data_IF_651397195183
#
_entry.id   IF_651397195183
#
_cell.length_a   1.000
_cell.length_b   1.000
_cell.length_c   1.000
_cell.angle_alpha   90.00
_cell.angle_beta   90.00
_cell.angle_gamma   90.00
#
_symmetry.space_group_name_H-M   'P 1'
#
loop_
_entity.id
_entity.type
_entity.pdbx_description
1 polymer ?
#
# COMPACT_ATOMS: atom_id res chain seq x y z
N UNK A 1 -15.32 21.82 -23.56
CA UNK A 1 -14.50 21.33 -23.12
C UNK A 1 -13.43 21.35 -24.06
N UNK A 2 -12.14 21.34 -23.56
CA UNK A 2 -11.27 21.66 -24.33
C UNK A 2 -9.68 21.14 -23.86
N UNK A 3 -8.50 21.32 -24.58
CA UNK A 3 -7.31 20.80 -24.31
C UNK A 3 -6.88 21.30 -22.97
N UNK A 4 -7.28 22.57 -22.35
CA UNK A 4 -6.89 23.36 -21.20
C UNK A 4 -7.74 22.31 -19.92
N UNK A 5 -9.05 22.36 -19.82
CA UNK A 5 -9.40 20.76 -19.30
C UNK A 5 -8.93 19.29 -18.68
N UNK A 6 -8.24 19.00 -19.78
CA UNK A 6 -7.73 17.53 -19.93
C UNK A 6 -6.41 18.12 -19.19
N UNK A 7 -5.14 19.23 -19.56
CA UNK A 7 -4.39 19.48 -18.73
C UNK A 7 -4.76 19.91 -17.53
N UNK A 8 -5.96 20.24 -16.97
CA UNK A 8 -5.75 20.46 -15.75
C UNK A 8 -6.17 19.47 -15.29
N UNK A 9 -7.02 18.33 -15.56
CA UNK A 9 -7.43 16.95 -14.86
C UNK A 9 -5.77 16.18 -14.78
N UNK A 10 -4.95 16.00 -15.89
CA UNK A 10 -3.53 15.59 -15.91
C UNK A 10 -3.03 15.82 -14.78
N UNK A 11 -2.85 17.16 -14.48
CA UNK A 11 -2.17 18.10 -13.23
C UNK A 11 -2.64 17.31 -12.09
N UNK A 12 -4.04 17.41 -11.85
CA UNK A 12 -4.77 16.71 -10.45
C UNK A 12 -3.99 15.57 -10.35
N UNK A 13 -4.18 14.68 -11.17
CA UNK A 13 -4.25 13.20 -11.64
C UNK A 13 -2.80 12.75 -11.21
N UNK A 14 -1.73 13.58 -11.65
CA UNK A 14 -0.25 13.33 -11.16
C UNK A 14 0.14 14.14 -9.90
N UNK A 15 -0.77 14.91 -9.34
CA UNK A 15 -0.78 15.01 -7.91
C UNK A 15 -1.05 14.28 -6.88
N UNK A 16 -1.82 13.45 -6.97
CA UNK A 16 -2.63 12.17 -7.11
C UNK A 16 -1.36 10.74 -7.06
N UNK A 17 -0.91 10.81 -7.97
CA UNK A 17 0.17 10.37 -7.93
C UNK A 17 1.32 10.22 -7.11
N UNK A 18 1.95 11.44 -6.72
CA UNK A 18 2.81 12.02 -6.09
C UNK A 18 1.96 11.83 -4.56
N UNK A 19 1.32 11.91 -4.15
CA UNK A 19 0.88 11.20 -2.93
C UNK A 19 0.68 9.78 -2.54
N UNK A 20 0.61 9.32 -3.56
CA UNK A 20 0.57 7.54 -3.71
C UNK A 20 2.04 7.52 -3.35
N UNK A 21 2.74 7.77 -4.05
CA UNK A 21 3.93 7.53 -3.95
C UNK A 21 4.88 7.92 -2.51
N UNK A 22 4.68 8.78 -1.96
CA UNK A 22 4.76 9.61 -0.86
C UNK A 22 4.32 9.08 -0.02
N UNK A 23 2.85 8.28 0.09
CA UNK A 23 2.17 7.11 1.35
C UNK A 23 3.19 6.25 1.20
N UNK A 24 3.55 5.53 -0.26
CA UNK A 24 3.94 3.84 0.23
C UNK A 24 5.60 3.95 0.71
N UNK A 25 5.87 5.15 0.52
CA UNK A 25 7.57 5.33 0.99
C UNK A 25 7.42 5.09 2.71
N UNK A 26 6.56 5.86 3.19
CA UNK A 26 6.00 6.35 4.31
C UNK A 26 5.23 4.60 5.28
N UNK A 27 4.75 4.15 4.75
CA UNK A 27 4.03 2.76 4.84
C UNK A 27 5.57 1.84 4.95
N UNK A 28 6.22 1.76 3.65
CA UNK A 28 7.86 0.87 3.82
C UNK A 28 8.09 1.43 5.11
N UNK A 29 8.46 2.45 5.30
CA UNK A 29 9.45 3.51 5.93
C UNK A 29 8.68 2.39 7.94
N UNK A 30 7.18 2.42 8.25
CA UNK A 30 7.02 1.63 9.30
C UNK A 30 6.97 0.09 9.31
N UNK A 31 6.80 -0.47 7.93
CA UNK A 31 7.24 -2.06 7.82
C UNK A 31 8.34 -1.91 8.38
N UNK A 32 9.01 -1.16 7.88
CA UNK A 32 11.04 -2.10 8.17
C UNK A 32 11.33 -1.54 9.55
N UNK A 33 10.45 -0.61 10.23
CA UNK A 33 10.27 -0.50 12.14
C UNK A 33 9.83 -1.90 11.99
N UNK A 34 8.35 -2.52 11.62
CA UNK A 34 7.91 -3.56 12.61
C UNK A 34 8.97 -4.92 11.83
N UNK A 35 9.85 -4.96 10.77
CA UNK A 35 10.90 -6.22 10.62
C UNK A 35 11.94 -6.01 11.33
N UNK A 36 12.08 -4.96 12.14
CA UNK A 36 13.31 -4.49 12.73
C UNK A 36 12.88 -5.50 14.29
N UNK A 37 11.51 -4.61 14.51
CA UNK A 37 10.71 -5.85 16.16
C UNK A 37 10.23 -7.14 15.87
N UNK A 38 10.20 -7.50 14.62
CA UNK A 38 9.82 -9.24 14.50
C UNK A 38 11.52 -9.78 14.70
N UNK A 39 12.48 -9.22 13.46
CA UNK A 39 13.58 -9.90 14.27
C UNK A 39 14.27 -9.80 15.35
N UNK A 40 13.78 -9.15 16.25
CA UNK A 40 14.98 -8.98 17.41
C UNK A 40 13.95 -10.05 18.36
N UNK A 41 12.66 -10.12 18.25
CA UNK A 41 11.86 -11.07 18.89
C UNK A 41 11.73 -12.43 18.45
N UNK A 42 12.07 -13.02 17.49
CA UNK A 42 12.42 -14.24 16.73
C UNK A 42 10.81 -14.40 16.34
N UNK A 43 9.90 -12.94 15.78
CA UNK A 43 8.79 -13.18 15.19
C UNK A 43 8.66 -13.71 13.49
N UNK A 44 7.99 -14.29 13.18
CA UNK A 44 7.94 -14.94 11.61
C UNK A 44 7.47 -13.21 11.14
N UNK A 45 8.18 -12.56 9.48
CA UNK A 45 8.09 -12.06 9.09
C UNK A 45 6.42 -11.89 8.35
N UNK A 46 6.02 -13.02 7.28
CA UNK A 46 4.83 -13.28 7.30
C UNK A 46 3.56 -13.35 8.18
N UNK A 47 2.46 -13.04 7.94
CA UNK A 47 1.14 -12.76 8.87
C UNK A 47 0.38 -12.35 7.82
N UNK A 48 -0.58 -14.04 7.31
CA UNK A 48 -1.30 -13.66 6.36
C UNK A 48 -2.46 -13.22 6.96
N UNK A 49 -2.93 -13.41 8.05
CA UNK A 49 -4.12 -12.99 8.69
C UNK A 49 -4.31 -11.49 8.59
N UNK A 50 -2.97 -11.34 9.48
CA UNK A 50 -2.93 -9.29 9.03
C UNK A 50 -3.17 -8.74 7.69
N UNK A 51 -2.63 -9.73 6.45
CA UNK A 51 -2.74 -9.49 5.24
C UNK A 51 -4.16 -9.51 4.85
N UNK A 52 -4.78 -10.12 5.47
CA UNK A 52 -6.75 -10.84 4.56
C UNK A 52 -7.00 -9.30 5.52
N UNK A 53 -7.36 -9.37 6.84
CA UNK A 53 -8.27 -8.06 7.39
C UNK A 53 -7.71 -6.98 7.12
N UNK A 54 -6.71 -6.48 6.48
CA UNK A 54 -5.97 -5.47 5.70
C UNK A 54 -6.99 -5.13 5.07
N UNK A 55 -6.59 -6.15 3.80
CA UNK A 55 -7.79 -5.92 2.35
C UNK A 55 -9.06 -6.05 3.12
N UNK A 56 -9.53 -6.65 3.66
CA UNK A 56 -10.90 -6.63 4.12
C UNK A 56 -11.71 -5.37 4.49
N UNK A 57 -10.28 -4.50 5.15
CA UNK A 57 -10.85 -3.48 5.90
C UNK A 57 -10.54 -2.28 4.65
N UNK A 58 -9.67 -1.86 3.91
CA UNK A 58 -9.58 -1.30 2.65
C UNK A 58 -11.07 -1.23 2.22
N UNK A 59 -11.33 -2.67 1.52
CA UNK A 59 -12.21 -2.71 0.43
C UNK A 59 -13.79 -2.31 1.46
N UNK A 60 -13.71 -2.04 2.52
CA UNK A 60 -14.89 -1.79 3.26
C UNK A 60 -14.96 0.01 2.87
N UNK A 61 -13.54 0.24 3.44
CA UNK A 61 -13.12 2.03 3.11
C UNK A 61 -13.60 2.60 2.34
N UNK A 62 -13.36 1.79 0.66
CA UNK A 62 -13.67 2.15 -0.03
C UNK A 62 -15.29 2.71 -0.39
N UNK A 63 -16.02 1.99 0.17
CA UNK A 63 -17.11 2.39 -0.06
C UNK A 63 -18.24 1.82 -1.30
N UNK A 64 -17.59 0.88 -1.08
CA UNK A 64 -17.50 0.09 -3.00
C UNK A 64 -17.33 0.42 -3.96
N UNK A 65 -16.63 1.66 -4.13
CA UNK A 65 -15.88 2.41 -4.81
C UNK A 65 -14.92 1.56 -5.88
N UNK A 66 -14.38 0.73 -4.87
CA UNK A 66 -13.00 0.08 -5.47
C UNK A 66 -13.27 -1.63 -5.55
N UNK A 67 -13.11 -2.39 -6.53
CA UNK A 67 -14.19 -4.12 -5.77
C UNK A 67 -12.35 -4.62 -4.97
N UNK A 68 -12.75 -5.43 -4.08
CA UNK A 68 -12.18 -6.34 -3.09
C UNK A 68 -10.77 -6.83 -4.23
N UNK A 69 -11.42 -7.69 -5.41
CA UNK A 69 -9.71 -8.11 -6.11
C UNK A 69 -8.81 -6.99 -6.64
N UNK A 70 -9.20 -5.86 -7.12
CA UNK A 70 -8.18 -4.65 -6.97
C UNK A 70 -7.75 -4.59 -6.37
N UNK A 71 -8.16 -4.16 -4.91
CA UNK A 71 -6.95 -3.81 -3.41
C UNK A 71 -6.42 -5.01 -3.60
N UNK A 72 -6.94 -6.06 -3.62
CA UNK A 72 -6.21 -7.23 -2.94
C UNK A 72 -5.05 -7.67 -4.15
N UNK A 73 -5.31 -7.49 -5.27
CA UNK A 73 -4.02 -7.29 -6.27
C UNK A 73 -3.07 -6.22 -6.11
N UNK A 74 -3.43 -4.96 -5.89
CA UNK A 74 -1.80 -3.93 -5.56
C UNK A 74 -1.60 -4.54 -4.03
N UNK A 75 -2.30 -4.67 -2.75
CA UNK A 75 -1.34 -4.57 -1.54
C UNK A 75 -0.79 -6.29 -1.54
N UNK A 76 -1.29 -7.75 -2.17
CA UNK A 76 -0.47 -8.69 -2.59
C UNK A 76 1.20 -7.81 -3.04
N UNK A 77 1.16 -6.96 -3.91
CA UNK A 77 2.48 -6.33 -4.33
C UNK A 77 2.96 -5.55 -2.98
N UNK A 78 2.51 -5.14 -2.33
CA UNK A 78 2.82 -3.95 -1.07
C UNK A 78 3.28 -5.17 -0.26
N UNK A 79 2.74 -6.08 0.29
CA UNK A 79 2.58 -6.89 0.96
C UNK A 79 3.84 -7.74 0.74
N UNK A 80 4.33 -8.13 -0.39
CA UNK A 80 5.47 -8.94 -1.31
C UNK A 80 6.56 -8.00 -0.64
N UNK A 81 6.68 -6.43 -1.07
CA UNK A 81 7.81 -5.74 -1.35
C UNK A 81 8.33 -5.56 0.21
N UNK A 82 7.73 -5.38 1.33
CA UNK A 82 7.02 -5.23 2.74
C UNK A 82 7.87 -6.20 3.27
N UNK A 83 7.59 -7.68 2.85
CA UNK A 83 8.35 -8.34 3.33
C UNK A 83 9.61 -9.03 3.10
N UNK A 84 9.84 -8.54 1.93
CA UNK A 84 10.99 -8.65 1.07
C UNK A 84 12.32 -7.91 2.12
N UNK A 85 12.08 -6.73 2.14
CA UNK A 85 12.43 -5.68 3.12
C UNK A 85 12.86 -6.01 4.24
N UNK A 86 11.66 -6.59 4.78
CA UNK A 86 11.93 -7.20 6.70
C UNK A 86 12.68 -8.21 6.21
N UNK A 87 12.51 -9.28 5.71
CA UNK A 87 13.82 -9.92 5.73
C UNK A 87 15.31 -10.00 5.63
N UNK A 88 15.98 -8.60 4.61
CA UNK A 88 16.88 -7.97 4.71
C UNK A 88 17.27 -7.17 5.75
N UNK A 89 16.49 -7.06 6.65
CA UNK A 89 16.85 -6.01 8.15
C UNK A 89 17.95 -6.58 8.84
#
# INVERSE_FOLDING_TARGET
MGRSDLDSLRKNIAQIDDAIVELLVKRFDFTDEVGRIKNANNIPVENLDVERKTVERLTLNSEDKLDKQFISDIYTTIFTNSKERQRRI
#
